data_IF_336093826456
#
_entry.id   IF_336093826456
#
_cell.length_a   1.000
_cell.length_b   1.000
_cell.length_c   1.000
_cell.angle_alpha   90.00
_cell.angle_beta   90.00
_cell.angle_gamma   90.00
#
_symmetry.space_group_name_H-M   'P 1'
#
loop_
_entity.id
_entity.type
_entity.pdbx_description
1 polymer ?
#
# COMPACT_ATOMS: atom_id res chain seq x y z
N UNK A 1 14.39 17.99 7.86
CA UNK A 1 13.74 19.21 6.88
C UNK A 1 12.59 19.09 7.25
N UNK A 2 11.79 20.31 7.14
CA UNK A 2 10.30 20.59 7.83
C UNK A 2 9.18 19.21 6.55
N UNK A 3 9.74 20.01 5.39
CA UNK A 3 8.64 19.90 4.58
C UNK A 3 8.08 18.54 4.18
N UNK A 4 9.40 17.65 4.77
CA UNK A 4 9.27 15.96 4.40
C UNK A 4 8.26 15.76 5.14
N UNK A 5 7.77 16.18 6.32
CA UNK A 5 6.58 15.57 7.42
C UNK A 5 5.35 15.61 6.90
N UNK A 6 5.20 16.69 5.73
CA UNK A 6 3.53 16.60 5.10
C UNK A 6 3.33 15.58 4.23
N UNK A 7 4.86 14.93 3.37
CA UNK A 7 4.53 13.48 2.88
C UNK A 7 4.78 12.33 3.52
N UNK A 8 5.07 12.37 4.42
CA UNK A 8 4.86 11.36 5.77
C UNK A 8 3.78 10.80 6.53
N UNK A 9 2.98 12.19 6.70
CA UNK A 9 2.05 12.64 7.11
C UNK A 9 0.89 11.59 6.72
N UNK A 10 0.67 11.93 4.77
CA UNK A 10 -0.32 11.47 4.19
C UNK A 10 0.15 9.93 4.10
N UNK A 11 1.01 9.78 4.02
CA UNK A 11 1.70 8.36 3.88
C UNK A 11 1.40 7.95 5.23
N UNK A 12 1.27 7.61 6.17
CA UNK A 12 1.01 7.56 7.19
C UNK A 12 -0.11 7.17 7.60
N UNK A 13 -1.26 8.06 7.51
CA UNK A 13 -2.57 8.03 7.57
C UNK A 13 -3.26 6.78 7.04
N UNK A 14 -3.02 6.56 5.38
CA UNK A 14 -3.37 5.44 4.96
C UNK A 14 -2.85 4.42 5.08
N UNK A 15 -1.36 4.59 5.41
CA UNK A 15 -1.15 3.02 6.02
C UNK A 15 -1.99 2.67 7.58
N UNK A 16 -2.08 3.34 8.23
CA UNK A 16 -3.02 3.50 9.18
C UNK A 16 -4.52 2.48 8.35
N UNK A 17 -5.05 3.27 8.23
CA UNK A 17 -6.60 2.49 7.07
C UNK A 17 -6.30 1.35 6.53
N UNK A 18 -5.15 1.24 5.69
CA UNK A 18 -4.91 -0.38 5.25
C UNK A 18 -4.60 -1.14 6.22
N UNK A 19 -4.09 -0.73 7.18
CA UNK A 19 -4.16 -1.65 8.31
C UNK A 19 -4.95 -2.21 8.96
N UNK A 20 -6.00 -1.04 8.88
CA UNK A 20 -7.04 -1.35 9.80
C UNK A 20 -8.13 -2.35 8.34
N UNK A 21 -7.92 -2.16 7.34
CA UNK A 21 -8.74 -2.75 6.05
C UNK A 21 -8.38 -4.16 6.10
N UNK A 22 -6.32 -4.35 6.06
CA UNK A 22 -6.26 -5.93 6.13
C UNK A 22 -6.40 -6.64 7.61
N UNK A 23 -6.56 -6.27 8.45
CA UNK A 23 -6.84 -6.76 9.53
C UNK A 23 -8.52 -6.86 9.39
N UNK A 24 -9.61 -6.23 9.31
CA UNK A 24 -10.68 -6.84 8.56
C UNK A 24 -10.68 -8.06 7.96
N UNK A 25 -10.33 -8.44 6.55
CA UNK A 25 -10.03 -9.26 5.96
C UNK A 25 -9.61 -10.68 6.86
N UNK A 26 -8.33 -10.31 7.15
CA UNK A 26 -7.81 -10.84 8.98
C UNK A 26 -9.24 -11.51 9.65
N UNK A 27 -9.66 -11.01 10.02
CA UNK A 27 -11.45 -11.29 10.72
C UNK A 27 -11.91 -12.41 10.05
N UNK A 28 -12.45 -11.14 8.61
CA UNK A 28 -13.08 -12.76 7.67
C UNK A 28 -12.70 -13.95 7.89
N UNK A 29 -11.06 -13.98 7.80
CA UNK A 29 -10.73 -15.57 7.46
C UNK A 29 -10.84 -16.09 8.88
N UNK A 30 -10.83 -15.14 9.64
CA UNK A 30 -11.18 -16.36 11.34
C UNK A 30 -12.12 -16.57 11.23
N UNK A 31 -13.06 -16.27 11.19
CA UNK A 31 -14.79 -16.13 10.63
C UNK A 31 -14.33 -17.49 9.88
N UNK A 32 -14.11 -17.66 8.62
CA UNK A 32 -14.17 -19.25 8.22
C UNK A 32 -13.17 -20.01 9.54
N UNK A 33 -12.66 -20.13 9.71
CA UNK A 33 -12.22 -20.85 10.63
C UNK A 33 -12.99 -21.42 12.10
N UNK A 34 -13.56 -20.06 12.36
CA UNK A 34 -14.53 -20.57 13.17
C UNK A 34 -16.05 -21.19 13.01
N UNK A 35 -16.35 -20.81 11.80
CA UNK A 35 -17.70 -21.55 11.41
C UNK A 35 -17.21 -23.15 10.86
N UNK A 36 -15.89 -23.08 10.53
CA UNK A 36 -15.37 -24.66 10.10
C UNK A 36 -15.39 -25.81 11.37
N UNK A 37 -15.17 -24.92 12.16
CA UNK A 37 -15.30 -25.84 13.50
C UNK A 37 -15.89 -26.14 14.05
N UNK A 38 -17.30 -24.95 14.58
CA UNK A 38 -18.56 -24.77 15.26
C UNK A 38 -19.63 -23.90 14.22
N UNK A 39 -20.25 -24.61 13.39
CA UNK A 39 -21.46 -24.55 12.42
C UNK A 39 -22.00 -23.56 12.87
N UNK A 40 -22.63 -23.38 13.85
CA UNK A 40 -23.59 -23.30 15.21
C UNK A 40 -22.83 -21.37 15.23
N UNK A 41 -21.72 -20.65 15.09
CA UNK A 41 -21.21 -19.57 15.60
C UNK A 41 -21.73 -19.00 14.09
N UNK A 42 -22.24 -19.17 12.94
CA UNK A 42 -22.54 -18.71 11.72
C UNK A 42 -24.39 -17.95 12.33
N UNK A 43 -25.00 -18.19 13.66
CA UNK A 43 -26.22 -17.57 13.67
C UNK A 43 -25.92 -17.09 14.91
N UNK A 44 -24.59 -17.47 15.66
CA UNK A 44 -23.84 -16.73 17.20
C UNK A 44 -24.02 -15.16 17.34
N UNK A 45 -25.20 -14.26 17.77
CA UNK A 45 -25.48 -13.15 18.42
C UNK A 45 -25.94 -11.89 17.24
N UNK A 46 -26.05 -12.97 15.82
CA UNK A 46 -26.41 -11.98 14.87
C UNK A 46 -27.13 -10.59 15.12
N UNK A 47 -28.24 -10.47 15.70
CA UNK A 47 -28.71 -9.00 15.77
C UNK A 47 -28.47 -8.48 17.05
N UNK A 48 -27.64 -8.48 17.58
CA UNK A 48 -26.87 -8.00 19.00
C UNK A 48 -26.41 -6.79 19.03
N UNK A 49 -25.88 -6.38 17.57
CA UNK A 49 -25.38 -5.12 17.47
C UNK A 49 -26.23 -4.29 16.59
N UNK A 50 -27.04 -2.99 16.63
CA UNK A 50 -27.71 -1.93 15.68
C UNK A 50 -26.93 -1.74 14.40
N UNK A 51 -28.14 -1.83 13.79
CA UNK A 51 -28.03 -2.01 12.10
C UNK A 51 -26.84 -0.65 11.45
N UNK A 52 -27.04 0.02 12.38
CA UNK A 52 -25.86 1.73 12.44
C UNK A 52 -24.55 1.17 12.80
N UNK A 53 -23.97 -0.44 12.71
CA UNK A 53 -22.67 -0.68 13.11
C UNK A 53 -22.13 -0.66 12.16
N UNK A 54 -22.24 -1.11 10.64
CA UNK A 54 -21.80 -1.80 9.80
C UNK A 54 -21.53 -3.06 9.97
N UNK A 55 -20.93 -4.00 11.20
CA UNK A 55 -20.82 -4.66 11.52
C UNK A 55 -21.45 -5.94 12.46
N UNK A 56 -21.61 -6.96 11.97
CA UNK A 56 -22.39 -8.07 13.04
C UNK A 56 -21.41 -8.53 14.13
N UNK A 57 -22.27 -8.96 15.25
CA UNK A 57 -21.64 -9.46 16.44
C UNK A 57 -20.39 -10.62 16.06
N UNK A 58 -20.23 -11.35 15.47
CA UNK A 58 -19.51 -12.21 15.27
C UNK A 58 -18.24 -12.03 14.10
N UNK A 59 -18.85 -10.78 13.31
CA UNK A 59 -17.36 -10.62 12.53
C UNK A 59 -16.41 -9.68 13.60
N UNK A 60 -16.85 -9.04 14.68
CA UNK A 60 -16.52 -7.71 15.34
C UNK A 60 -15.76 -8.81 16.44
N UNK A 61 -16.05 -9.89 16.88
CA UNK A 61 -15.18 -10.60 17.46
C UNK A 61 -13.91 -11.61 16.97
N UNK A 62 -14.25 -11.98 15.85
CA UNK A 62 -13.42 -12.81 14.50
C UNK A 62 -12.19 -11.88 14.49
N UNK A 63 -12.68 -10.26 14.29
CA UNK A 63 -12.10 -9.25 14.32
C UNK A 63 -10.88 -8.55 15.00
N UNK A 64 -11.41 -9.03 16.40
CA UNK A 64 -11.03 -8.58 17.75
C UNK A 64 -9.57 -9.55 18.15
N UNK A 65 -10.17 -11.23 17.58
CA UNK A 65 -9.05 -12.19 17.87
C UNK A 65 -7.99 -12.29 16.67
N UNK A 66 -8.20 -12.37 15.91
CA UNK A 66 -7.30 -11.75 14.35
C UNK A 66 -6.32 -10.40 15.14
N UNK A 67 -6.75 -9.54 15.07
CA UNK A 67 -6.13 -8.18 16.02
C UNK A 67 -5.27 -8.62 17.04
N UNK A 68 -5.33 -9.00 17.93
CA UNK A 68 -4.97 -9.89 18.94
C UNK A 68 -3.50 -11.05 18.64
N UNK A 69 -4.09 -11.91 17.53
CA UNK A 69 -2.99 -13.14 17.21
C UNK A 69 -2.19 -12.06 16.11
N UNK A 70 -2.14 -11.20 15.47
CA UNK A 70 -1.17 -10.49 14.77
C UNK A 70 -0.26 -9.55 15.72
N UNK A 71 -0.62 -9.27 17.28
CA UNK A 71 -0.34 -8.42 18.26
C UNK A 71 1.29 -8.92 18.19
N UNK A 72 1.70 -9.91 18.59
CA UNK A 72 2.73 -10.61 18.38
C UNK A 72 3.44 -10.13 17.71
N UNK A 73 3.28 -10.25 16.24
CA UNK A 73 3.80 -10.34 15.05
C UNK A 73 4.57 -8.93 14.92
N UNK A 74 4.31 -7.83 15.34
CA UNK A 74 4.31 -6.73 15.48
C UNK A 74 5.86 -6.49 16.10
N UNK A 75 6.39 -7.43 17.40
CA UNK A 75 7.60 -7.35 17.62
C UNK A 75 8.64 -8.40 17.50
N UNK A 76 8.38 -8.82 16.14
CA UNK A 76 9.08 -9.64 15.48
C UNK A 76 10.14 -8.88 14.72
N UNK A 77 11.18 -8.56 14.77
CA UNK A 77 12.39 -7.94 13.96
C UNK A 77 12.71 -8.24 12.85
N UNK A 78 12.92 -7.01 11.74
CA UNK A 78 12.76 -7.19 10.03
C UNK A 78 13.88 -8.17 9.59
N UNK A 79 14.70 -8.43 10.43
CA UNK A 79 15.89 -9.52 9.95
C UNK A 79 15.05 -10.99 10.02
N UNK A 80 14.52 -11.28 11.04
CA UNK A 80 13.86 -12.35 11.80
C UNK A 80 12.20 -12.72 10.35
N UNK A 81 11.82 -11.72 9.65
CA UNK A 81 10.74 -11.68 8.84
C UNK A 81 11.49 -12.29 7.56
N UNK A 82 12.02 -12.31 6.87
CA UNK A 82 13.02 -12.66 5.87
C UNK A 82 12.25 -14.62 5.88
N UNK A 83 11.84 -14.96 7.26
CA UNK A 83 11.73 -16.65 7.37
C UNK A 83 10.29 -16.68 7.20
N UNK A 84 9.52 -15.72 7.75
CA UNK A 84 8.01 -16.08 7.60
C UNK A 84 7.44 -15.88 6.37
N UNK A 85 8.67 -14.70 5.30
CA UNK A 85 8.26 -14.56 3.41
C UNK A 85 8.38 -15.62 3.06
N UNK A 86 9.80 -16.49 3.41
CA UNK A 86 9.98 -17.38 2.88
C UNK A 86 9.16 -19.15 3.16
N UNK A 87 8.36 -18.65 3.82
CA UNK A 87 7.31 -19.94 4.74
C UNK A 87 6.52 -19.74 3.55
N UNK A 88 5.69 -18.45 3.28
CA UNK A 88 4.63 -17.68 2.81
C UNK A 88 5.19 -17.66 0.91
N UNK A 89 6.36 -17.55 0.70
CA UNK A 89 6.72 -17.97 -0.99
C UNK A 89 6.84 -19.46 -0.90
N UNK A 90 6.77 -19.97 -0.04
CA UNK A 90 6.64 -21.79 -0.28
C UNK A 90 5.49 -22.27 -0.26
N UNK A 91 4.36 -21.70 0.56
CA UNK A 91 2.92 -22.07 0.65
C UNK A 91 2.14 -21.58 -0.04
N UNK A 92 1.93 -20.43 -0.20
CA UNK A 92 1.02 -19.56 -0.86
C UNK A 92 0.74 -19.80 -2.32
N UNK A 93 2.05 -19.90 -3.27
CA UNK A 93 1.48 -20.44 -4.60
C UNK A 93 1.06 -21.62 -4.84
N UNK A 94 0.91 -22.59 -4.01
CA UNK A 94 0.16 -23.78 -3.95
C UNK A 94 -1.13 -23.60 -3.50
N UNK A 95 -1.55 -22.51 -2.22
CA UNK A 95 -2.76 -22.22 -1.72
C UNK A 95 -3.37 -21.85 -3.42
N UNK A 96 -2.75 -20.64 -3.96
CA UNK A 96 -3.44 -20.02 -5.04
C UNK A 96 -4.03 -20.98 -6.21
N UNK A 97 -3.35 -22.13 -6.06
CA UNK A 97 -2.96 -23.08 -7.35
C UNK A 97 -4.53 -24.09 -7.11
N UNK A 98 -4.30 -24.27 -5.85
CA UNK A 98 -5.73 -25.23 -5.49
C UNK A 98 -7.16 -24.39 -5.38
N UNK A 99 -6.93 -23.03 -5.18
CA UNK A 99 -7.88 -21.75 -5.22
C UNK A 99 -8.68 -21.60 -6.69
N UNK A 100 -7.05 -21.61 -7.26
CA UNK A 100 -7.49 -21.39 -8.65
C UNK A 100 -8.09 -22.43 -9.39
N UNK A 101 -7.50 -24.12 -9.23
CA UNK A 101 -8.42 -25.30 -9.63
C UNK A 101 -9.47 -25.38 -9.16
N UNK A 102 -9.79 -25.14 -7.69
CA UNK A 102 -11.10 -25.13 -7.83
C UNK A 102 -12.40 -24.28 -7.89
N UNK A 103 -11.83 -23.19 -8.20
CA UNK A 103 -12.80 -22.22 -8.78
C UNK A 103 -13.14 -22.34 -10.51
N UNK A 104 -12.18 -23.22 -10.80
CA UNK A 104 -12.47 -23.43 -12.40
C UNK A 104 -13.44 -24.77 -12.35
N UNK A 105 -13.02 -25.75 -11.47
CA UNK A 105 -13.70 -26.86 -11.40
C UNK A 105 -15.22 -26.65 -11.12
N UNK A 106 -15.60 -25.98 -10.47
CA UNK A 106 -16.79 -25.79 -9.27
C UNK A 106 -17.53 -24.46 -10.57
N UNK A 107 -16.70 -23.52 -11.08
CA UNK A 107 -17.43 -22.70 -12.42
C UNK A 107 -17.85 -23.78 -13.42
N UNK A 108 -17.73 -25.00 -13.41
CA UNK A 108 -17.47 -26.00 -14.92
C UNK A 108 -16.52 -24.83 -16.12
N UNK A 109 -15.61 -24.99 -15.90
CA UNK A 109 -14.41 -23.99 -16.42
C UNK A 109 -14.28 -22.61 -15.98
N UNK A 110 -14.10 -21.50 -16.93
CA UNK A 110 -13.35 -20.38 -16.64
C UNK A 110 -14.84 -19.19 -16.37
N UNK A 111 -16.11 -19.87 -16.37
CA UNK A 111 -17.01 -19.54 -16.18
C UNK A 111 -17.79 -18.44 -16.85
N UNK A 112 -19.21 -18.41 -17.05
CA UNK A 112 -19.73 -17.30 -18.30
C UNK A 112 -19.78 -15.86 -18.11
N UNK A 113 -18.43 -15.77 -17.52
CA UNK A 113 -18.18 -13.74 -17.01
C UNK A 113 -17.36 -13.79 -17.73
N UNK A 114 -16.97 -14.03 -18.70
CA UNK A 114 -16.00 -13.91 -19.72
C UNK A 114 -16.93 -14.04 -21.14
N UNK A 115 -18.33 -14.50 -21.17
CA UNK A 115 -18.95 -14.53 -22.32
C UNK A 115 -20.25 -13.83 -22.04
N UNK A 116 -20.24 -13.30 -21.06
CA UNK A 116 -21.50 -11.99 -20.83
C UNK A 116 -21.56 -10.82 -21.15
N UNK A 117 -22.24 -10.22 -22.13
CA UNK A 117 -21.86 -8.93 -23.15
C UNK A 117 -21.57 -7.97 -21.90
N UNK A 118 -21.08 -6.88 -22.06
CA UNK A 118 -20.30 -6.02 -21.14
C UNK A 118 -21.78 -5.11 -21.51
N UNK A 119 -22.65 -5.03 -19.84
CA UNK A 119 -23.88 -4.32 -19.94
C UNK A 119 -23.66 -3.03 -18.95
N UNK A 120 -23.03 -2.01 -19.46
CA UNK A 120 -22.80 -0.64 -18.89
C UNK A 120 -23.89 0.35 -18.47
N UNK A 121 -24.76 -0.21 -17.51
CA UNK A 121 -25.69 0.62 -16.92
C UNK A 121 -25.68 1.76 -16.60
N UNK A 122 -24.86 2.82 -16.71
CA UNK A 122 -24.23 4.04 -16.37
C UNK A 122 -23.86 4.60 -17.29
N UNK A 123 -24.92 4.70 -18.65
CA UNK A 123 -24.14 5.53 -19.83
C UNK A 123 -22.97 5.80 -20.22
N UNK A 124 -22.22 5.63 -19.98
CA UNK A 124 -20.59 5.97 -20.01
C UNK A 124 -19.88 4.66 -21.22
N UNK A 125 -19.16 5.44 -21.72
CA UNK A 125 -18.70 4.21 -22.90
C UNK A 125 -17.64 3.07 -22.19
N UNK A 126 -17.30 2.09 -22.79
CA UNK A 126 -16.72 0.85 -22.84
C UNK A 126 -15.24 1.69 -22.02
N UNK A 127 -14.44 2.34 -22.85
CA UNK A 127 -13.35 2.54 -22.59
C UNK A 127 -13.15 3.35 -21.00
N UNK A 128 -13.81 4.05 -20.85
CA UNK A 128 -14.38 4.84 -19.70
C UNK A 128 -14.06 4.12 -17.78
N UNK A 129 -15.25 2.65 -18.38
CA UNK A 129 -14.99 1.67 -17.73
C UNK A 129 -13.91 0.76 -17.50
N UNK A 130 -13.58 1.09 -18.62
CA UNK A 130 -12.04 0.40 -18.91
C UNK A 130 -10.95 0.79 -17.75
N UNK A 131 -10.83 2.22 -18.10
CA UNK A 131 -9.96 3.05 -17.50
C UNK A 131 -10.12 3.52 -15.97
N UNK A 132 -11.08 3.38 -15.67
CA UNK A 132 -11.58 3.43 -14.55
C UNK A 132 -11.17 1.88 -13.03
N UNK A 133 -11.60 0.68 -14.26
CA UNK A 133 -10.94 -0.34 -13.78
C UNK A 133 -9.63 -0.57 -13.58
N UNK A 134 -8.86 -0.22 -14.26
CA UNK A 134 -7.17 -0.05 -14.25
C UNK A 134 -6.67 1.15 -12.79
N UNK A 135 -7.52 2.08 -12.70
CA UNK A 135 -6.96 2.83 -11.86
C UNK A 135 -7.41 2.38 -10.29
N UNK A 136 -8.63 1.92 -10.06
CA UNK A 136 -8.75 1.05 -8.97
C UNK A 136 -7.87 0.12 -8.69
N UNK A 137 -7.23 -0.54 -9.67
CA UNK A 137 -6.09 -1.38 -9.45
C UNK A 137 -4.94 -0.44 -9.41
N UNK A 138 -4.86 0.20 -9.77
CA UNK A 138 -3.38 1.14 -9.52
C UNK A 138 -3.46 1.27 -8.59
N UNK A 139 -4.26 2.57 -7.84
CA UNK A 139 -4.58 3.07 -6.15
C UNK A 139 -4.96 1.85 -5.22
N UNK A 140 -4.97 0.78 -5.51
CA UNK A 140 -4.96 -0.07 -4.29
C UNK A 140 -3.81 -0.90 -3.92
N UNK A 141 -2.84 -0.54 -5.32
CA UNK A 141 -1.14 -1.27 -5.28
C UNK A 141 -0.27 0.61 -5.16
N UNK A 142 -1.02 1.27 -5.07
CA UNK A 142 -0.05 2.40 -5.11
C UNK A 142 0.90 2.90 -4.18
N UNK A 143 0.19 2.25 -2.92
CA UNK A 143 1.19 2.60 -1.41
C UNK A 143 1.99 1.65 -1.40
N UNK A 144 1.78 0.15 -1.92
CA UNK A 144 3.11 -1.06 -1.91
C UNK A 144 4.24 -0.19 -2.74
N UNK A 145 3.95 0.11 -3.42
CA UNK A 145 4.60 1.06 -4.96
C UNK A 145 5.48 2.09 -4.07
N UNK A 146 5.16 3.46 -3.11
CA UNK A 146 5.41 4.21 -2.58
C UNK A 146 6.35 3.58 -1.42
N UNK A 147 5.84 2.28 -1.01
CA UNK A 147 6.91 2.07 0.22
C UNK A 147 7.37 1.13 0.06
N UNK A 148 7.80 1.13 -1.28
CA UNK A 148 8.81 0.04 -1.56
C UNK A 148 10.34 0.30 -1.42
N UNK A 149 10.45 1.34 -0.84
CA UNK A 149 11.85 1.84 -0.57
C UNK A 149 12.48 1.61 1.09
N UNK A 150 10.93 1.04 1.52
CA UNK A 150 11.82 0.83 3.10
C UNK A 150 12.45 -0.76 3.15
N UNK A 151 11.75 -1.46 2.48
CA UNK A 151 11.79 -2.73 1.70
C UNK A 151 13.52 -3.09 1.03
N UNK A 152 13.44 -2.51 -0.12
CA UNK A 152 14.48 -2.62 -1.30
C UNK A 152 15.76 -1.72 -0.62
N UNK A 153 15.82 -1.40 0.36
CA UNK A 153 16.95 -0.95 1.14
C UNK A 153 17.99 -1.97 1.52
N UNK A 154 16.84 -3.15 2.12
CA UNK A 154 17.45 -4.55 2.20
C UNK A 154 18.08 -5.38 1.33
N UNK A 155 17.79 -5.31 -0.16
CA UNK A 155 18.27 -5.91 -1.18
C UNK A 155 19.40 -6.04 -1.74
N UNK A 156 19.99 -7.03 -1.67
CA UNK A 156 21.37 -7.19 -1.98
C UNK A 156 21.66 -6.60 -3.54
N UNK A 157 20.79 -6.92 -4.45
CA UNK A 157 20.41 -6.54 -5.98
C UNK A 157 19.42 -5.65 -6.49
N UNK A 158 19.55 -4.77 -6.81
CA UNK A 158 18.30 -3.61 -7.14
C UNK A 158 16.95 -4.42 -8.24
N UNK A 159 18.04 -5.16 -9.36
CA UNK A 159 16.88 -5.77 -10.24
C UNK A 159 15.94 -6.74 -9.79
N UNK A 160 16.77 -7.36 -8.61
CA UNK A 160 16.00 -8.47 -8.06
C UNK A 160 14.42 -8.26 -7.91
N UNK A 161 14.37 -7.09 -7.11
CA UNK A 161 13.00 -6.55 -6.61
C UNK A 161 12.37 -6.27 -7.70
N UNK A 162 12.64 -5.55 -8.96
CA UNK A 162 12.58 -5.21 -9.83
C UNK A 162 11.52 -6.70 -10.92
N UNK A 163 12.21 -7.38 -11.27
CA UNK A 163 11.79 -8.48 -11.72
C UNK A 163 10.72 -9.60 -11.03
N UNK A 164 10.87 -9.73 -10.02
CA UNK A 164 10.13 -10.52 -8.77
C UNK A 164 8.68 -9.57 -8.71
N UNK A 165 7.97 -8.29 -8.78
CA UNK A 165 7.60 -7.46 -8.90
C UNK A 165 6.94 -7.46 -9.94
N UNK A 166 7.45 -7.62 -11.17
CA UNK A 166 7.23 -7.93 -12.60
C UNK A 166 6.44 -9.54 -12.98
N UNK A 167 6.41 -10.38 -12.19
CA UNK A 167 6.31 -11.05 -12.94
C UNK A 167 5.40 -12.05 -11.60
N UNK A 168 5.95 -11.78 -10.86
CA UNK A 168 4.80 -12.67 -9.36
C UNK A 168 3.72 -11.45 -9.43
N UNK A 169 3.31 -10.45 -9.59
CA UNK A 169 2.17 -9.93 -9.05
C UNK A 169 1.46 -10.21 -9.92
N UNK A 170 1.37 -10.08 -11.69
CA UNK A 170 0.62 -10.58 -12.73
C UNK A 170 -0.16 -12.35 -12.29
N UNK A 171 1.00 -12.98 -12.58
CA UNK A 171 0.92 -14.80 -11.83
C UNK A 171 0.04 -14.60 -10.74
N UNK A 172 0.32 -13.88 -9.85
CA UNK A 172 -0.42 -14.18 -8.59
C UNK A 172 -1.79 -13.68 -8.53
N UNK A 173 -2.16 -12.09 -8.93
CA UNK A 173 -3.45 -11.73 -9.46
C UNK A 173 -4.72 -12.21 -10.45
N UNK A 174 -3.42 -12.74 -11.44
CA UNK A 174 -4.61 -14.00 -12.48
C UNK A 174 -4.62 -14.79 -11.71
N UNK A 175 -4.15 -15.63 -10.93
CA UNK A 175 -4.70 -16.91 -10.10
C UNK A 175 -6.10 -16.35 -8.92
N UNK A 176 -6.42 -15.07 -9.20
CA UNK A 176 -7.30 -15.08 -7.85
C UNK A 176 -9.13 -14.77 -8.37
N UNK A 177 -9.50 -15.27 -9.71
CA UNK A 177 -10.37 -14.87 -10.68
C UNK A 177 -11.64 -16.02 -10.03
N UNK A 178 -11.97 -15.85 -8.89
CA UNK A 178 -12.93 -16.93 -8.11
C UNK A 178 -13.96 -15.95 -8.18
N UNK A 179 -14.29 -14.41 -8.14
CA UNK A 179 -15.39 -13.54 -8.43
C UNK A 179 -16.34 -14.00 -9.45
N UNK A 180 -15.62 -14.59 -10.74
CA UNK A 180 -16.58 -14.94 -11.58
C UNK A 180 -16.98 -16.34 -11.74
N UNK A 181 -16.44 -17.34 -11.02
CA UNK A 181 -17.00 -18.72 -10.41
C UNK A 181 -17.87 -18.62 -9.24
N UNK A 182 -18.07 -17.48 -8.49
CA UNK A 182 -19.32 -17.62 -7.39
C UNK A 182 -20.28 -16.94 -8.21
N UNK A 183 -20.37 -16.41 -9.15
CA UNK A 183 -21.66 -16.04 -10.40
C UNK A 183 -22.43 -17.45 -10.62
N UNK A 184 -21.68 -18.13 -10.58
CA UNK A 184 -21.78 -19.59 -11.57
C UNK A 184 -22.08 -20.36 -10.49
N UNK A 185 -22.02 -20.48 -8.95
CA UNK A 185 -21.93 -21.69 -8.25
C UNK A 185 -23.40 -20.73 -7.24
N UNK A 186 -23.10 -19.77 -7.09
CA UNK A 186 -23.69 -19.09 -6.34
C UNK A 186 -24.98 -18.41 -6.48
N UNK A 187 -25.32 -18.27 -8.07
CA UNK A 187 -26.00 -17.02 -8.58
C UNK A 187 -25.69 -15.42 -8.25
N UNK A 188 -24.53 -14.98 -7.72
CA UNK A 188 -24.22 -13.70 -6.70
C UNK A 188 -23.02 -13.40 -7.12
N UNK A 189 -22.78 -11.89 -7.47
CA UNK A 189 -21.56 -11.97 -7.62
C UNK A 189 -20.27 -11.24 -6.38
N UNK A 190 -20.21 -12.09 -5.87
CA UNK A 190 -19.16 -11.75 -4.84
C UNK A 190 -17.81 -11.18 -4.92
N UNK A 191 -17.63 -9.88 -4.73
CA UNK A 191 -16.06 -9.45 -4.33
C UNK A 191 -15.03 -10.17 -3.73
N UNK A 192 -15.76 -10.72 -2.52
CA UNK A 192 -14.44 -11.03 -1.26
C UNK A 192 -14.66 -12.10 -1.59
N UNK A 193 -13.36 -12.94 -1.86
CA UNK A 193 -12.85 -14.23 -1.42
C UNK A 193 -13.18 -15.16 -0.53
N UNK A 194 -13.22 -14.02 0.72
CA UNK A 194 -13.36 -15.18 2.11
C UNK A 194 -15.20 -15.40 2.24
N UNK A 195 -15.79 -14.36 1.47
CA UNK A 195 -16.89 -14.66 1.39
C UNK A 195 -17.64 -15.78 0.58
N UNK A 196 -16.90 -16.46 -0.11
CA UNK A 196 -16.88 -17.49 -1.38
C UNK A 196 -16.74 -18.38 -0.03
N UNK A 197 -15.88 -18.39 0.62
CA UNK A 197 -14.90 -19.35 1.31
C UNK A 197 -16.33 -20.03 2.67
N UNK A 198 -16.68 -18.85 2.92
CA UNK A 198 -17.87 -19.14 4.26
C UNK A 198 -18.84 -19.83 3.47
N UNK A 199 -19.34 -19.77 2.10
CA UNK A 199 -20.21 -20.78 1.19
C UNK A 199 -20.04 -22.25 1.51
N UNK A 200 -18.84 -22.73 1.33
CA UNK A 200 -18.26 -23.92 1.19
C UNK A 200 -19.24 -24.98 2.17
N UNK A 201 -19.21 -25.97 2.17
CA UNK A 201 -19.54 -26.95 2.88
C UNK A 201 -18.48 -28.04 3.38
N UNK A 202 -17.66 -28.25 2.87
CA UNK A 202 -16.28 -29.02 2.97
C UNK A 202 -15.77 -27.70 4.54
N UNK A 203 -15.89 -28.23 5.58
CA UNK A 203 -15.30 -27.54 6.96
C UNK A 203 -13.64 -27.66 6.48
N UNK A 204 -13.22 -28.89 6.57
CA UNK A 204 -12.04 -28.92 6.18
C UNK A 204 -11.54 -28.30 5.70
N UNK A 205 -11.75 -27.95 4.44
CA UNK A 205 -11.57 -27.11 2.90
C UNK A 205 -11.46 -25.52 3.70
N UNK A 206 -12.28 -25.31 4.03
CA UNK A 206 -12.96 -24.11 4.85
C UNK A 206 -11.60 -23.43 5.91
N UNK A 207 -11.56 -24.44 6.78
CA UNK A 207 -10.44 -24.32 7.97
C UNK A 207 -9.13 -23.57 7.30
N UNK A 208 -8.65 -24.40 6.30
CA UNK A 208 -7.00 -24.58 5.93
C UNK A 208 -7.27 -23.33 5.28
N UNK A 209 -8.42 -22.80 4.10
CA UNK A 209 -7.88 -21.78 3.02
C UNK A 209 -8.33 -20.39 4.44
N UNK A 210 -9.35 -20.42 5.18
CA UNK A 210 -9.00 -19.23 6.33
C UNK A 210 -8.11 -19.10 7.45
N UNK A 211 -7.44 -20.44 7.44
CA UNK A 211 -6.08 -20.12 7.78
C UNK A 211 -4.64 -19.54 7.30
N UNK A 212 -4.63 -19.97 5.92
CA UNK A 212 -3.49 -19.58 4.91
C UNK A 212 -3.97 -17.97 4.36
N UNK A 213 -5.13 -18.20 4.30
CA UNK A 213 -5.54 -16.30 3.98
C UNK A 213 -5.59 -15.69 5.46
N UNK A 214 -5.16 -16.07 6.70
CA UNK A 214 -5.22 -15.52 7.94
C UNK A 214 -3.97 -14.80 7.99
N UNK A 215 -2.57 -16.75 7.65
CA UNK A 215 -1.32 -15.87 7.53
C UNK A 215 -0.45 -15.37 6.72
N UNK A 216 -1.42 -15.41 5.23
CA UNK A 216 -1.38 -14.12 4.48
C UNK A 216 -1.48 -13.09 4.39
N UNK A 217 -2.16 -12.46 5.19
CA UNK A 217 -3.13 -10.95 5.52
C UNK A 217 -1.97 -10.66 6.67
N UNK A 218 -1.96 -11.44 7.74
CA UNK A 218 -1.02 -11.16 8.78
C UNK A 218 0.48 -10.56 8.21
N UNK A 219 0.84 -11.60 7.21
CA UNK A 219 2.22 -11.18 6.77
C UNK A 219 2.77 -9.95 5.84
N UNK A 220 1.42 -9.95 5.23
CA UNK A 220 0.80 -8.34 4.35
C UNK A 220 0.74 -7.17 5.27
N UNK A 221 0.43 -7.34 6.31
CA UNK A 221 -0.37 -6.35 7.31
C UNK A 221 0.46 -5.49 7.61
N UNK A 222 1.87 -6.88 8.46
CA UNK A 222 2.96 -6.28 8.63
C UNK A 222 3.66 -5.56 7.84
N UNK A 223 4.37 -5.64 7.21
CA UNK A 223 5.44 -5.48 6.00
C UNK A 223 4.65 -4.31 5.15
N UNK A 224 3.58 -4.06 5.02
CA UNK A 224 3.15 -3.20 4.20
C UNK A 224 2.23 -1.98 4.40
N UNK A 225 1.79 -2.28 5.80
CA UNK A 225 1.10 -1.03 6.27
C UNK A 225 1.97 -0.81 7.67
N UNK A 226 2.17 -1.54 8.79
CA UNK A 226 2.90 -1.43 9.92
C UNK A 226 4.45 -0.34 9.78
N UNK A 227 5.18 -1.51 9.12
CA UNK A 227 6.24 -1.34 9.41
C UNK A 227 6.68 0.34 8.52
N UNK A 228 6.26 0.43 7.42
CA UNK A 228 6.17 2.16 6.11
C UNK A 228 5.53 2.91 7.43
N UNK A 229 4.27 2.97 8.04
CA UNK A 229 4.16 3.72 9.48
C UNK A 229 4.98 4.28 10.04
N UNK A 230 5.67 3.07 11.00
CA UNK A 230 6.48 3.22 12.16
C UNK A 230 7.65 3.87 11.47
N UNK A 231 8.36 4.22 10.53
CA UNK A 231 9.29 4.37 9.71
C UNK A 231 8.90 5.98 9.23
N UNK A 232 7.91 6.28 9.14
CA UNK A 232 7.27 7.73 8.65
C UNK A 232 7.32 8.75 10.16
N UNK A 233 6.52 7.69 11.47
CA UNK A 233 6.59 8.21 12.62
C UNK A 233 7.86 8.78 13.24
N UNK A 234 9.00 7.80 12.66
CA UNK A 234 10.22 8.06 13.53
C UNK A 234 10.72 9.05 12.78
N UNK A 235 10.35 9.08 11.18
CA UNK A 235 10.84 10.35 10.92
C UNK A 235 10.49 11.51 11.61
N UNK A 236 9.13 12.00 11.84
CA UNK A 236 8.78 13.10 11.98
C UNK A 236 9.09 12.99 13.80
N UNK A 237 8.61 12.41 14.28
CA UNK A 237 9.46 12.49 16.08
C UNK A 237 10.54 10.93 16.75
N UNK A 238 11.22 11.48 16.12
CA UNK A 238 12.55 10.19 16.44
C UNK A 238 12.90 10.03 17.72
N UNK A 239 13.13 11.50 18.45
CA UNK A 239 13.16 10.97 20.17
C UNK A 239 12.31 10.25 21.06
N UNK A 240 11.11 10.35 20.46
CA UNK A 240 9.60 9.38 20.88
C UNK A 240 9.66 8.23 20.59
N UNK A 241 9.77 8.13 19.06
CA UNK A 241 9.36 7.03 18.63
C UNK A 241 10.36 6.16 18.08
N UNK A 242 10.31 4.79 18.51
CA UNK A 242 10.94 3.78 17.26
C UNK A 242 10.37 2.62 16.45
N UNK A 243 10.82 1.91 16.16
CA UNK A 243 10.14 1.36 15.03
C UNK A 243 9.09 -0.03 15.83
N UNK A 244 9.17 -0.22 16.92
CA UNK A 244 8.04 -1.63 17.57
C UNK A 244 6.52 -0.17 18.17
N UNK A 245 7.38 0.76 18.53
CA UNK A 245 5.95 1.76 18.96
C UNK A 245 5.46 2.45 18.21
N UNK A 246 6.18 2.56 16.87
CA UNK A 246 5.44 3.24 15.36
C UNK A 246 4.08 2.03 14.90
N UNK A 247 4.72 0.54 15.14
CA UNK A 247 3.71 -0.48 14.75
C UNK A 247 3.13 -0.32 15.82
N UNK A 248 3.08 -0.46 16.87
CA UNK A 248 1.96 -0.67 18.10
C UNK A 248 1.20 0.36 18.08
N UNK A 249 1.40 1.81 17.63
CA UNK A 249 0.12 2.47 17.30
C UNK A 249 -0.21 2.69 15.74
N UNK A 250 0.46 1.91 14.88
CA UNK A 250 -0.21 1.78 13.99
C UNK A 250 -1.43 0.69 14.34
N UNK A 251 -1.77 -0.34 14.88
CA UNK A 251 -2.07 -1.29 14.99
C UNK A 251 -3.80 -0.82 16.00
N UNK A 252 -3.13 0.20 17.01
CA UNK A 252 -4.23 0.41 17.91
C UNK A 252 -5.08 2.25 16.85
N UNK A 253 -4.61 2.41 16.28
CA UNK A 253 -4.98 3.53 15.27
C UNK A 253 -5.81 2.91 14.27
N UNK A 254 -5.69 1.74 13.37
CA UNK A 254 -6.11 1.00 12.61
C UNK A 254 -7.21 0.21 13.06
N UNK A 255 -7.25 -0.21 14.68
CA UNK A 255 -8.48 -0.64 15.29
C UNK A 255 -9.63 0.22 15.67
N UNK A 256 -9.05 1.55 15.94
CA UNK A 256 -10.09 2.87 16.17
C UNK A 256 -10.55 3.01 15.53
N UNK A 257 -10.24 3.06 14.06
CA UNK A 257 -10.69 3.73 13.11
C UNK A 257 -11.94 3.03 12.21
N UNK A 258 -12.38 1.72 13.41
CA UNK A 258 -13.67 0.94 12.59
C UNK A 258 -13.75 0.80 11.16
N UNK A 259 -12.57 -0.06 10.31
CA UNK A 259 -12.27 0.04 9.25
C UNK A 259 -13.53 -0.93 8.46
N UNK A 260 -14.22 -1.68 9.28
CA UNK A 260 -15.03 -2.48 8.47
C UNK A 260 -16.28 -1.81 7.63
N UNK A 261 -16.14 -0.36 8.35
CA UNK A 261 -17.43 0.41 7.55
C UNK A 261 -16.97 0.62 6.07
N UNK A 262 -15.36 0.88 5.79
CA UNK A 262 -15.42 0.77 4.29
C UNK A 262 -15.40 -0.01 3.38
N UNK A 263 -15.34 -1.45 4.18
CA UNK A 263 -15.31 -2.85 3.42
C UNK A 263 -16.60 -2.85 3.13
N UNK A 264 -17.80 -2.58 4.12
CA UNK A 264 -19.46 -2.78 4.38
C UNK A 264 -19.90 -2.88 2.83
N UNK A 265 -19.35 -2.35 2.40
CA UNK A 265 -20.04 -2.23 0.36
C UNK A 265 -18.20 -1.61 -0.58
N UNK A 266 -18.31 -2.68 -1.67
CA UNK A 266 -17.75 -2.51 -2.90
C UNK A 266 -17.38 -0.87 -3.19
N UNK A 267 -18.65 -0.66 -3.36
CA UNK A 267 -18.64 1.17 -4.04
C UNK A 267 -17.89 1.92 -2.95
N UNK A 268 -18.02 1.42 -1.79
CA UNK A 268 -17.13 2.53 -0.77
C UNK A 268 -16.10 2.22 -0.49
N UNK A 269 -15.11 1.12 -0.75
CA UNK A 269 -14.07 0.73 -0.79
C UNK A 269 -13.37 1.19 -2.08
N UNK A 270 -13.62 1.02 -2.84
CA UNK A 270 -13.33 1.62 -4.58
C UNK A 270 -13.38 3.37 -4.67
N UNK A 271 -14.36 3.66 -4.02
CA UNK A 271 -14.59 5.27 -3.87
C UNK A 271 -13.05 5.57 -2.99
N UNK A 272 -13.15 5.46 -1.83
CA UNK A 272 -11.73 5.27 -0.66
C UNK A 272 -10.64 5.40 -1.14
N UNK A 273 -10.31 4.16 -2.32
CA UNK A 273 -9.10 3.83 -2.88
C UNK A 273 -8.60 5.00 -3.91
N UNK A 274 -9.74 5.19 -4.72
CA UNK A 274 -9.58 5.92 -5.53
C UNK A 274 -9.15 7.89 -5.13
N UNK A 275 -9.95 8.23 -3.98
CA UNK A 275 -9.90 9.34 -3.66
C UNK A 275 -8.83 9.43 -2.98
N UNK A 276 -8.04 8.66 -2.16
CA UNK A 276 -6.58 8.78 -1.25
C UNK A 276 -5.62 8.88 -2.53
N UNK A 277 -5.60 8.31 -3.63
CA UNK A 277 -5.05 7.98 -4.80
C UNK A 277 -4.67 9.60 -5.89
N UNK A 278 -5.28 10.02 -5.58
CA UNK A 278 -4.86 11.35 -5.72
C UNK A 278 -3.87 12.66 -4.97
N UNK A 279 -3.98 12.28 -3.80
CA UNK A 279 -2.81 12.83 -2.89
C UNK A 279 -1.52 11.87 -3.16
N UNK A 280 -1.22 10.41 -3.27
CA UNK A 280 -0.26 9.63 -3.64
C UNK A 280 0.49 9.88 -5.20
N UNK A 281 -0.38 10.11 -5.91
CA UNK A 281 -0.08 10.10 -7.19
C UNK A 281 0.76 11.46 -7.56
N UNK A 282 0.54 12.90 -6.90
CA UNK A 282 1.77 13.68 -7.36
C UNK A 282 3.09 13.73 -6.46
N UNK A 283 2.57 12.93 -5.34
CA UNK A 283 4.05 12.48 -4.68
C UNK A 283 4.97 11.91 -5.23
N UNK A 284 4.65 11.11 -5.50
CA UNK A 284 5.29 9.75 -6.17
C UNK A 284 5.70 10.68 -7.87
N UNK A 285 5.02 11.44 -8.39
CA UNK A 285 5.80 12.45 -9.48
C UNK A 285 7.03 13.32 -9.41
N UNK A 286 6.53 13.59 -8.18
CA UNK A 286 7.63 14.65 -7.46
C UNK A 286 8.95 13.74 -7.27
N UNK A 287 8.79 12.91 -6.75
CA UNK A 287 10.12 11.75 -6.15
C UNK A 287 10.51 11.58 -7.46
N UNK A 288 9.97 11.18 -8.73
CA UNK A 288 10.33 10.81 -9.45
C UNK A 288 10.86 11.54 -10.27
N UNK A 289 10.67 12.67 -10.51
CA UNK A 289 11.41 13.84 -11.13
C UNK A 289 12.60 14.25 -10.99
N UNK A 290 11.98 14.51 -9.13
CA UNK A 290 13.86 14.91 -8.65
C UNK A 290 14.63 13.87 -9.04
N UNK A 291 14.51 13.12 -8.88
CA UNK A 291 15.49 11.68 -8.95
C UNK A 291 16.22 11.29 -10.36
N UNK A 292 15.23 11.62 -11.36
CA UNK A 292 15.26 10.68 -12.82
C UNK A 292 15.72 12.10 -13.53
N UNK A 293 15.27 13.62 -13.36
CA UNK A 293 15.22 14.69 -14.34
C UNK A 293 16.14 15.77 -13.80
N UNK A 294 16.01 15.88 -12.60
CA UNK A 294 16.72 16.99 -11.96
C UNK A 294 18.08 16.98 -11.34
N UNK A 295 18.39 15.57 -10.60
CA UNK A 295 19.62 14.94 -10.12
C UNK A 295 19.81 13.88 -10.91
N UNK A 296 19.58 13.49 -12.15
CA UNK A 296 19.92 12.32 -13.27
C UNK A 296 20.15 11.86 -12.41
N UNK A 297 19.78 10.89 -11.69
CA UNK A 297 20.10 9.58 -11.02
C UNK A 297 21.19 9.57 -10.39
N UNK A 298 22.23 10.81 -10.00
CA UNK A 298 23.19 10.56 -8.93
C UNK A 298 22.13 10.25 -7.31
N UNK A 299 23.06 9.67 -6.77
CA UNK A 299 23.26 9.57 -5.09
C UNK A 299 22.77 10.88 -4.23
N UNK A 300 21.88 10.80 -3.27
CA UNK A 300 21.81 12.01 -2.26
C UNK A 300 22.83 11.69 -1.36
N UNK A 301 23.31 13.07 -1.19
CA UNK A 301 24.83 13.03 0.24
C UNK A 301 23.25 12.80 1.53
N UNK A 302 24.15 11.52 1.85
CA UNK A 302 23.41 11.29 3.24
C UNK A 302 23.26 11.96 4.49
N UNK A 303 25.11 13.15 4.35
CA UNK A 303 25.11 13.68 5.54
C UNK A 303 24.42 14.80 5.39
N UNK A 304 24.44 15.59 4.49
CA UNK A 304 22.82 16.78 4.36
C UNK A 304 21.70 16.23 4.70
N UNK A 305 21.23 14.88 4.73
CA UNK A 305 19.95 14.94 5.24
C UNK A 305 19.71 14.78 6.34
N UNK A 306 20.73 14.61 7.61
CA UNK A 306 20.50 14.42 8.74
C UNK A 306 21.06 15.98 9.10
N UNK A 307 21.57 16.90 8.25
CA UNK A 307 22.00 18.18 9.19
C UNK A 307 21.31 19.18 8.85
N UNK A 308 20.70 20.25 10.25
CA UNK A 308 19.66 21.07 9.85
C UNK A 308 20.41 22.28 8.78
N UNK A 309 20.02 23.07 8.39
CA UNK A 309 20.66 23.91 7.33
C UNK A 309 21.48 23.29 6.53
N UNK A 310 21.16 22.46 5.32
CA UNK A 310 22.31 21.48 4.93
C UNK A 310 21.24 21.61 3.28
N UNK A 311 22.22 21.28 2.17
CA UNK A 311 21.50 21.10 0.80
C UNK A 311 20.35 21.02 0.52
N UNK A 312 19.63 20.35 1.46
CA UNK A 312 18.17 20.18 1.66
C UNK A 312 17.03 20.81 2.40
N UNK A 313 17.66 22.15 3.11
CA UNK A 313 16.67 22.49 3.67
C UNK A 313 16.05 23.90 2.98
N UNK A 314 16.37 24.29 1.81
CA UNK A 314 15.77 25.01 0.81
C UNK A 314 15.14 26.44 1.76
N UNK A 315 13.73 26.99 1.35
CA UNK A 315 12.97 28.24 2.41
C UNK A 315 12.51 27.55 3.46
N UNK A 316 13.69 27.97 4.87
CA UNK A 316 13.22 28.26 6.11
C UNK A 316 12.60 26.01 6.55
N UNK A 317 13.34 25.29 5.60
CA UNK A 317 13.18 23.55 5.73
C UNK A 317 12.09 23.05 4.81
N UNK A 318 11.71 24.05 3.98
CA UNK A 318 10.20 23.61 3.01
C UNK A 318 10.57 23.84 1.61
N UNK A 319 10.83 23.15 0.41
CA UNK A 319 10.74 22.76 -0.76
C UNK A 319 9.42 23.66 -1.36
N UNK A 320 9.34 25.26 -1.53
CA UNK A 320 8.08 25.48 -1.96
C UNK A 320 8.06 25.09 -3.10
N UNK A 321 8.69 24.98 -4.49
CA UNK A 321 8.14 24.09 -5.98
C UNK A 321 8.30 22.80 -5.43
N UNK A 322 8.18 21.88 -4.90
CA UNK A 322 7.69 20.88 -4.33
C UNK A 322 6.04 20.88 -3.62
N UNK A 323 6.17 21.87 -2.64
CA UNK A 323 4.39 21.77 -2.67
C UNK A 323 3.98 22.69 -3.54
N UNK A 324 4.22 23.28 -4.45
CA UNK A 324 3.66 24.12 -5.10
C UNK A 324 3.11 22.85 -6.44
N UNK A 325 3.85 22.67 -7.22
CA UNK A 325 3.39 21.27 -7.71
C UNK A 325 2.61 19.85 -7.33
N UNK A 326 2.75 19.77 -6.05
CA UNK A 326 1.99 18.23 -4.98
C UNK A 326 0.70 19.51 -5.74
N UNK A 327 0.32 20.90 -4.98
CA UNK A 327 -0.63 21.32 -4.88
C UNK A 327 -1.45 21.34 -6.26
N UNK A 328 -0.73 21.80 -7.13
CA UNK A 328 -1.13 22.10 -8.34
C UNK A 328 -1.43 20.00 -9.49
N UNK A 329 -0.74 19.26 -8.61
CA UNK A 329 -1.26 17.84 -9.08
C UNK A 329 -3.17 17.58 -8.21
N UNK A 330 -2.98 18.16 -7.10
CA UNK A 330 -4.21 17.52 -6.19
C UNK A 330 -5.02 18.27 -6.61
N UNK A 331 -5.22 19.56 -6.71
CA UNK A 331 -6.13 20.94 -6.57
C UNK A 331 -7.68 20.48 -8.27
N UNK A 332 -6.74 19.96 -9.01
CA UNK A 332 -8.01 19.77 -10.46
C UNK A 332 -8.57 18.54 -10.38
N UNK A 333 -7.99 17.46 -9.41
CA UNK A 333 -8.41 16.26 -8.81
C UNK A 333 -9.56 16.42 -8.14
N UNK A 334 -9.78 17.70 -7.43
CA UNK A 334 -10.03 17.75 -6.17
C UNK A 334 -12.04 17.61 -6.85
N UNK A 335 -12.77 18.55 -7.37
CA UNK A 335 -14.11 18.36 -7.55
C UNK A 335 -14.77 17.29 -8.06
N UNK A 336 -13.54 15.94 -8.46
CA UNK A 336 -14.00 15.15 -9.07
C UNK A 336 -13.57 14.07 -7.74
N UNK A 337 -12.79 14.11 -6.71
CA UNK A 337 -13.30 13.73 -5.54
C UNK A 337 -14.85 13.71 -4.69
N UNK A 338 -15.02 15.17 -4.85
CA UNK A 338 -16.37 15.54 -4.47
C UNK A 338 -17.43 14.77 -4.85
N UNK A 339 -17.43 14.78 -5.90
CA UNK A 339 -18.44 13.53 -6.80
C UNK A 339 -18.47 12.33 -6.21
N UNK A 340 -17.11 11.63 -6.17
CA UNK A 340 -16.90 10.66 -5.57
C UNK A 340 -17.63 10.23 -4.20
N UNK A 341 -17.51 11.05 -3.65
CA UNK A 341 -17.65 10.46 -2.39
C UNK A 341 -19.39 11.35 -2.15
N UNK A 342 -20.06 12.26 -2.53
CA UNK A 342 -21.42 12.72 -2.61
C UNK A 342 -21.61 12.36 -4.02
N UNK A 343 -22.52 11.36 -4.63
CA UNK A 343 -22.68 11.25 -6.21
C UNK A 343 -24.35 12.59 -5.98
N UNK A 344 -24.72 13.07 -5.27
CA UNK A 344 -25.50 14.00 -5.31
C UNK A 344 -25.20 15.12 -5.93
N UNK A 345 -24.10 15.69 -5.78
CA UNK A 345 -23.33 16.86 -5.99
C UNK A 345 -23.27 16.57 -7.88
N UNK A 346 -23.60 17.27 -8.64
CA UNK A 346 -23.50 17.22 -10.05
C UNK A 346 -22.59 17.80 -10.94
N UNK A 347 -21.27 17.18 -11.14
CA UNK A 347 -20.36 17.51 -11.71
C UNK A 347 -20.45 17.74 -13.16
N UNK A 348 -19.73 18.52 -14.03
CA UNK A 348 -19.57 18.62 -15.15
C UNK A 348 -18.95 16.66 -15.82
N UNK A 349 -19.34 16.68 -16.66
CA UNK A 349 -18.96 14.88 -17.56
C UNK A 349 -16.96 15.06 -17.43
N UNK A 350 -16.73 16.21 -17.94
CA UNK A 350 -15.46 15.98 -18.03
C UNK A 350 -14.50 16.34 -17.03
N UNK A 351 -15.14 16.25 -16.04
CA UNK A 351 -14.47 16.64 -14.48
C UNK A 351 -14.02 15.40 -13.96
N UNK A 352 -15.20 14.75 -13.99
CA UNK A 352 -15.79 12.91 -13.78
C UNK A 352 -14.75 12.61 -14.71
N UNK A 353 -14.92 12.14 -16.11
CA UNK A 353 -13.69 11.68 -17.30
C UNK A 353 -12.35 12.28 -16.58
N UNK A 354 -11.42 12.87 -16.35
CA UNK A 354 -10.24 13.37 -15.82
C UNK A 354 -10.30 12.56 -14.54
N UNK A 355 -10.93 12.70 -13.69
CA UNK A 355 -10.66 11.87 -12.09
C UNK A 355 -10.71 10.77 -12.33
N UNK A 356 -11.48 9.82 -13.58
CA UNK A 356 -10.82 8.50 -13.91
C UNK A 356 -9.62 8.07 -13.96
N UNK A 357 -8.54 8.74 -13.92
CA UNK A 357 -6.49 8.64 -14.50
C UNK A 357 -6.03 8.97 -13.06
N UNK A 358 -6.98 9.85 -11.92
CA UNK A 358 -6.34 10.92 -11.25
C UNK A 358 -5.32 10.51 -11.10
N UNK A 359 -5.06 9.54 -10.44
CA UNK A 359 -3.38 9.30 -9.83
C UNK A 359 -2.58 9.14 -10.64
N UNK A 360 -3.06 8.85 -12.20
CA UNK A 360 -1.83 8.62 -13.24
C UNK A 360 -1.70 10.69 -13.46
N UNK A 361 -2.84 11.18 -13.91
CA UNK A 361 -2.99 12.52 -14.05
C UNK A 361 -2.21 13.84 -12.79
N UNK A 362 -2.57 13.10 -11.97
CA UNK A 362 -2.22 13.62 -10.74
C UNK A 362 -0.29 13.64 -10.79
N UNK A 363 0.08 12.58 -11.24
CA UNK A 363 1.67 11.94 -11.09
C UNK A 363 2.21 12.96 -12.07
N UNK A 364 1.92 13.23 -13.44
CA UNK A 364 2.30 14.03 -14.34
C UNK A 364 2.45 15.08 -14.71
N UNK A 365 0.86 16.12 -13.94
CA UNK A 365 0.59 17.38 -13.31
C UNK A 365 1.88 18.21 -12.64
N UNK A 366 1.87 16.70 -11.22
CA UNK A 366 2.61 17.14 -11.03
C UNK A 366 4.36 17.14 -11.05
N UNK A 367 4.48 16.25 -11.82
CA UNK A 367 5.97 16.07 -12.31
C UNK A 367 6.69 16.99 -13.42
N UNK A 368 5.71 17.46 -14.37
CA UNK A 368 5.63 18.14 -15.53
C UNK A 368 6.25 19.62 -14.52
N UNK A 369 4.87 20.09 -13.60
CA UNK A 369 4.85 21.25 -12.69
C UNK A 369 6.48 21.47 -12.01
N UNK A 370 6.70 20.30 -10.98
CA UNK A 370 7.96 20.17 -10.23
C UNK A 370 9.13 20.19 -11.47
N UNK A 371 9.25 19.76 -12.74
CA UNK A 371 10.06 20.21 -13.64
C UNK A 371 10.55 21.48 -14.15
N UNK A 372 9.58 22.13 -14.48
CA UNK A 372 9.37 23.36 -14.97
C UNK A 372 9.70 24.74 -13.83
N UNK A 373 9.21 23.98 -12.59
CA UNK A 373 9.43 25.45 -11.19
C UNK A 373 10.82 24.99 -11.42
N UNK A 374 11.75 23.87 -11.38
CA UNK A 374 13.16 23.87 -11.09
C UNK A 374 13.83 24.40 -12.25
N UNK A 375 13.19 24.60 -13.41
CA UNK A 375 14.08 24.82 -14.54
C UNK A 375 13.96 26.32 -14.31
N UNK A 376 13.07 27.29 -13.90
CA UNK A 376 12.69 28.52 -13.58
C UNK A 376 13.39 28.86 -12.53
N UNK A 377 14.19 28.08 -11.26
CA UNK A 377 14.17 28.13 -9.88
C UNK A 377 15.40 27.43 -9.71
N UNK A 378 16.53 27.36 -10.09
CA UNK A 378 17.27 26.79 -9.76
C UNK A 378 18.05 26.39 -8.34
N UNK A 379 18.46 25.25 -8.22
CA UNK A 379 18.65 25.27 -6.86
C UNK A 379 20.32 24.19 -6.61
N UNK A 380 20.89 24.44 -5.80
CA UNK A 380 22.31 23.25 -5.67
C UNK A 380 21.79 22.28 -5.39
N UNK A 381 22.77 21.29 -6.32
CA UNK A 381 22.37 19.92 -6.40
C UNK A 381 23.79 19.20 -5.73
N UNK A 382 24.38 19.84 -5.53
CA UNK A 382 25.75 19.39 -5.27
C UNK A 382 26.46 20.17 -3.97
N UNK A 383 27.29 20.11 -3.21
CA UNK A 383 27.96 20.32 -2.23
C UNK A 383 29.20 20.10 -2.09
N UNK A 384 30.57 20.82 -2.68
CA UNK A 384 32.11 20.02 -2.60
C UNK A 384 32.90 21.02 -1.72
N UNK A 385 32.02 20.00 -0.23
CA UNK A 385 32.47 20.18 0.84
C UNK A 385 33.57 18.94 0.90
N UNK A 386 33.86 17.88 0.42
CA UNK A 386 34.73 17.18 0.38
C UNK A 386 34.02 15.99 1.44
N UNK A 387 32.35 16.33 1.20
CA UNK A 387 31.53 15.22 2.42
C UNK A 387 30.83 14.36 1.55
N UNK A 388 31.35 14.17 0.27
CA UNK A 388 30.76 13.29 -0.58
C UNK A 388 30.60 11.88 -0.60
N UNK A 389 30.86 11.40 0.98
CA UNK A 389 30.75 9.88 1.36
C UNK A 389 29.84 8.94 0.55
N UNK A 390 29.94 8.76 -0.53
CA UNK A 390 29.08 7.43 -1.66
C UNK A 390 29.35 6.26 -0.83
N UNK A 391 29.01 5.86 0.63
CA UNK A 391 28.35 4.68 0.54
C UNK A 391 28.30 3.31 -0.16
N UNK A 392 28.29 3.19 -1.54
CA UNK A 392 28.41 2.23 -2.45
C UNK A 392 28.14 1.19 -1.36
N UNK A 393 27.08 0.37 -1.46
CA UNK A 393 26.67 -1.08 -0.77
C UNK A 393 27.71 -2.65 -0.83
N UNK A 394 28.85 -2.10 -1.24
CA UNK A 394 29.91 -3.25 -1.05
C UNK A 394 30.67 -3.24 0.40
N UNK A 395 30.63 -2.34 0.85
CA UNK A 395 32.11 -2.28 2.14
C UNK A 395 31.27 -1.73 3.91
N UNK A 396 30.31 -2.98 3.99
CA UNK A 396 30.33 -3.60 5.14
C UNK A 396 31.41 -3.37 6.18
N UNK A 397 32.36 -3.90 5.83
CA UNK A 397 33.91 -4.11 6.33
C UNK A 397 34.22 -2.55 6.82
N UNK A 398 34.52 -1.16 6.01
CA UNK A 398 34.41 -0.05 6.31
C UNK A 398 33.70 0.30 7.80
N UNK A 399 32.51 0.39 8.14
CA UNK A 399 32.00 0.86 9.07
C UNK A 399 31.86 0.81 10.30
N UNK A 400 33.28 -0.64 10.69
CA UNK A 400 33.50 -0.50 11.96
C UNK A 400 34.94 0.27 12.30
N UNK A 401 35.18 1.17 11.25
CA UNK A 401 36.50 2.17 11.64
C UNK A 401 36.03 3.24 11.78
N UNK A 402 35.05 3.63 12.08
CA UNK A 402 34.76 5.99 12.65
C UNK A 402 34.95 5.89 13.62
N UNK A 403 36.12 6.72 14.06
CA UNK A 403 36.07 6.78 15.57
C UNK A 403 35.13 7.85 15.79
N UNK A 404 34.67 7.86 17.40
CA UNK A 404 33.59 8.54 17.73
C UNK A 404 34.08 10.43 18.39
N UNK A 405 35.11 10.51 17.52
CA UNK A 405 35.88 11.98 17.76
C UNK A 405 35.65 13.12 16.09
N UNK A 406 35.01 13.57 16.24
CA UNK A 406 34.85 15.06 15.20
C UNK A 406 35.94 15.44 14.74
N UNK A 407 36.94 14.74 13.88
CA UNK A 407 37.84 15.33 13.24
C UNK A 407 38.03 14.68 11.96
N UNK A 408 38.19 15.88 10.79
CA UNK A 408 38.42 15.30 9.26
C UNK A 408 39.64 14.22 8.97
N UNK A 409 39.87 13.72 8.43
CA UNK A 409 40.18 12.13 8.27
C UNK A 409 40.58 12.66 6.58
N UNK A 410 42.27 12.81 6.64
CA UNK A 410 42.12 12.68 4.85
C UNK A 410 42.51 11.17 4.33
N UNK A 411 41.92 10.88 3.74
CA UNK A 411 42.23 9.15 3.13
C UNK A 411 43.05 9.70 1.91
N UNK A 412 44.14 9.88 1.53
CA UNK A 412 44.85 9.98 1.00
C UNK A 412 45.41 8.32 0.20
N UNK A 413 45.06 8.22 -0.74
CA UNK A 413 45.12 7.16 -1.65
C UNK A 413 44.80 6.60 -2.77
N UNK A 414 45.42 7.74 -3.81
CA UNK A 414 45.50 7.26 -5.32
C UNK A 414 46.25 6.27 -5.51
N UNK A 415 45.75 4.97 -6.26
CA UNK A 415 46.38 4.34 -7.35
C UNK A 415 45.58 3.34 -8.08
N UNK A 416 45.89 3.68 -9.37
CA UNK A 416 45.72 3.54 -10.61
C UNK A 416 45.36 1.58 -10.79
N UNK A 417 44.23 1.50 -11.44
CA UNK A 417 44.13 0.62 -12.61
C UNK A 417 42.85 0.38 -13.05
#
# INVERSE_FOLDING_TARGET
>A
MIGAYWAMIIRGIFCVILYGVQATLGGNAVRCMLEAIWPSFAHWHLNSLPASADISAPDLLCFALFWLASFPMLFVPMSSLRWVFAVKIAIMPFFYVALFTWALTAGHGVGPLFSIPTKITSGWSVGYVFCSTILATIGGNATFAVNMADITRYAKNPRSAAIAQAFALPICITMTIMAATAQVVYGEVLWNPLTIILLWNNRTAKFFAGFLFAFATIATNVTGNSIPFAHDIMGIFPRYMNVRRGQVLCAILGFAMNPWVIQARASRFFNFVGGYSIFLGPLVGIILCDYFFIRKSKPYNMLHLYRAEGLYWYWKGCNLRALSAWLTGVIPLLPGLIHNINPNIKMGRGIVEFFTMGWLEGLIIAAITYYLLCLAFPFSIVVNDGSDVVIEAKDEESVSQIPATGKPVDIVGSKEI
#
